data_IF_521670714923
#
_entry.id   IF_521670714923
#
_cell.length_a   1.000
_cell.length_b   1.000
_cell.length_c   1.000
_cell.angle_alpha   90.00
_cell.angle_beta   90.00
_cell.angle_gamma   90.00
#
_symmetry.space_group_name_H-M   'P 1'
#
loop_
_entity.id
_entity.type
_entity.pdbx_description
1 polymer ?
#
# COMPACT_ATOMS: atom_id res chain seq x y z
N UNK A 1 8.98 -1.90 11.57
CA UNK A 1 8.33 -2.55 10.47
C UNK A 1 7.58 -3.21 11.93
N UNK A 2 6.25 -3.09 12.36
CA UNK A 2 5.05 -4.04 13.15
C UNK A 2 4.62 -4.31 12.57
N UNK A 3 3.79 -6.21 12.83
CA UNK A 3 2.91 -6.60 11.89
C UNK A 3 2.64 -8.06 13.07
N UNK A 4 1.34 -7.91 12.86
CA UNK A 4 0.68 -8.56 14.44
C UNK A 4 -0.58 -9.09 13.40
N UNK A 5 -0.15 -10.71 13.50
CA UNK A 5 -2.03 -11.50 12.73
C UNK A 5 -2.33 -12.38 13.83
N UNK A 6 -3.89 -12.24 13.88
CA UNK A 6 -4.65 -12.85 15.13
C UNK A 6 -6.17 -12.87 14.01
N UNK A 7 -6.83 -14.55 15.07
CA UNK A 7 -7.89 -14.93 14.08
C UNK A 7 -8.17 -13.92 12.55
N UNK A 8 -7.34 -14.45 12.20
CA UNK A 8 -8.19 -13.85 10.59
C UNK A 8 -7.68 -12.38 10.36
N UNK A 9 -7.42 -11.43 11.32
CA UNK A 9 -6.61 -10.11 10.88
C UNK A 9 -5.48 -10.43 11.28
N UNK A 10 -4.89 -9.05 9.82
CA UNK A 10 -3.15 -8.89 10.03
C UNK A 10 -3.51 -7.08 9.68
N UNK A 11 -2.28 -6.60 10.75
CA UNK A 11 -2.47 -5.21 10.94
C UNK A 11 -0.75 -4.98 11.07
N UNK A 12 -0.48 -3.73 10.48
CA UNK A 12 1.00 -3.34 11.03
C UNK A 12 0.90 -2.13 10.51
N UNK A 13 2.32 -1.50 10.29
CA UNK A 13 2.71 -0.20 10.09
C UNK A 13 4.42 -0.31 9.71
N UNK A 14 4.64 0.39 8.46
CA UNK A 14 5.99 0.29 7.41
C UNK A 14 6.58 2.41 8.11
N UNK A 15 6.92 2.51 9.09
CA UNK A 15 7.47 3.92 9.33
C UNK A 15 8.54 4.18 8.92
N UNK A 16 9.17 5.36 7.82
CA UNK A 16 10.69 5.38 7.80
C UNK A 16 10.88 6.60 7.80
N UNK A 17 11.71 7.15 8.47
CA UNK A 17 12.12 8.74 8.15
C UNK A 17 13.64 9.06 7.67
N UNK A 18 13.88 9.09 6.23
CA UNK A 18 15.41 9.64 5.79
C UNK A 18 15.29 11.30 6.22
N UNK A 19 16.76 11.04 6.34
CA UNK A 19 17.46 12.58 6.53
C UNK A 19 18.63 12.37 5.49
N UNK A 20 18.68 13.79 4.68
CA UNK A 20 19.54 14.01 4.04
C UNK A 20 20.97 14.53 4.53
N UNK A 21 22.13 14.24 4.67
CA UNK A 21 23.07 14.81 5.68
C UNK A 21 24.29 15.60 4.49
N UNK A 22 23.69 16.28 3.45
CA UNK A 22 24.23 16.93 2.38
C UNK A 22 24.52 18.58 2.71
N UNK A 23 25.03 18.96 4.04
CA UNK A 23 25.97 20.56 4.43
C UNK A 23 26.43 21.47 3.18
N UNK A 24 25.34 21.56 1.97
CA UNK A 24 25.86 22.43 1.00
C UNK A 24 24.46 23.84 0.61
N UNK A 25 24.30 24.81 1.27
CA UNK A 25 23.78 25.92 1.78
C UNK A 25 22.95 26.20 0.11
N UNK A 26 23.11 25.69 -0.89
CA UNK A 26 22.27 25.48 -2.31
C UNK A 26 21.18 24.76 -2.39
N UNK A 27 20.62 24.00 -1.97
CA UNK A 27 19.48 22.72 -2.27
C UNK A 27 19.00 22.37 -0.90
N UNK A 28 19.15 23.12 0.60
CA UNK A 28 17.87 22.67 1.89
C UNK A 28 18.32 21.33 2.34
N UNK A 29 17.69 21.47 3.61
CA UNK A 29 17.90 19.97 4.27
C UNK A 29 16.90 19.19 3.61
N UNK A 30 16.91 18.26 3.58
CA UNK A 30 15.84 17.35 2.10
C UNK A 30 15.47 16.47 3.89
N UNK A 31 13.92 16.93 4.49
CA UNK A 31 13.57 15.28 5.27
C UNK A 31 12.64 14.71 4.86
N UNK A 32 12.48 13.63 4.73
CA UNK A 32 11.02 12.85 4.33
C UNK A 32 10.54 11.98 5.36
N UNK A 33 9.80 12.01 5.81
CA UNK A 33 8.81 10.90 6.23
C UNK A 33 8.18 9.94 5.53
N UNK A 34 7.67 8.81 5.86
CA UNK A 34 7.10 7.55 5.08
C UNK A 34 6.50 6.94 5.94
N UNK A 35 5.11 6.54 5.66
CA UNK A 35 4.05 6.14 6.73
C UNK A 35 3.37 5.17 5.72
N UNK A 36 3.57 3.66 6.24
CA UNK A 36 2.43 2.64 5.33
C UNK A 36 1.68 1.92 6.09
N UNK A 37 0.49 1.93 6.85
CA UNK A 37 -0.52 1.63 7.56
C UNK A 37 -1.22 0.64 6.61
N UNK A 38 -1.53 -0.90 7.03
CA UNK A 38 -2.01 -1.50 6.36
C UNK A 38 -2.72 -2.31 6.97
N UNK A 39 -3.52 -2.70 6.89
CA UNK A 39 -4.58 -3.57 7.60
C UNK A 39 -5.43 -4.59 6.44
N UNK A 40 -5.05 -5.82 6.71
CA UNK A 40 -6.11 -7.07 6.14
C UNK A 40 -6.69 -8.10 7.16
N UNK A 41 -7.73 -8.47 6.45
CA UNK A 41 -8.94 -9.56 7.06
C UNK A 41 -9.05 -10.48 6.18
N UNK A 42 -8.63 -11.67 6.42
CA UNK A 42 -8.80 -13.31 5.60
C UNK A 42 -9.77 -13.28 6.46
N UNK A 43 -11.22 -14.07 5.90
CA UNK A 43 -11.68 -14.78 5.90
C UNK A 43 -11.69 -16.52 6.41
N UNK A 44 -12.42 -17.49 7.21
CA UNK A 44 -12.28 -18.78 6.33
C UNK A 44 -12.38 -19.21 5.13
N UNK A 45 -12.94 -18.61 4.25
CA UNK A 45 -13.31 -18.61 2.96
C UNK A 45 -12.10 -18.16 1.78
N UNK A 46 -10.66 -17.94 2.53
CA UNK A 46 -9.69 -17.41 1.97
C UNK A 46 -10.09 -16.43 0.98
N UNK A 47 -10.80 -15.45 1.20
CA UNK A 47 -11.16 -14.12 1.10
C UNK A 47 -10.66 -13.06 1.82
N UNK A 48 -9.44 -12.30 1.18
CA UNK A 48 -8.86 -11.27 2.16
C UNK A 48 -9.60 -9.80 1.52
N UNK A 49 -9.61 -9.02 2.70
CA UNK A 49 -9.68 -7.89 2.41
C UNK A 49 -8.72 -6.80 2.88
N UNK A 50 -8.05 -6.02 1.85
CA UNK A 50 -7.20 -4.94 2.34
C UNK A 50 -7.63 -3.36 2.27
N UNK A 51 -6.80 -3.05 3.49
CA UNK A 51 -6.49 -1.48 3.30
C UNK A 51 -5.38 -1.23 3.34
N UNK A 52 -4.42 -0.41 2.50
CA UNK A 52 -3.49 0.52 2.67
C UNK A 52 -3.40 1.36 2.51
N UNK A 53 -2.51 2.81 3.30
CA UNK A 53 -2.19 3.89 2.51
C UNK A 53 -0.41 3.92 2.33
N UNK A 54 0.16 4.53 1.16
CA UNK A 54 1.13 4.94 0.95
C UNK A 54 1.61 6.40 1.13
N UNK A 55 1.49 6.94 2.81
CA UNK A 55 1.41 8.28 2.68
C UNK A 55 3.05 8.76 3.14
N UNK A 56 3.12 9.46 2.05
CA UNK A 56 4.27 10.37 1.95
C UNK A 56 4.32 11.96 2.36
N UNK A 57 4.83 12.44 3.23
CA UNK A 57 4.87 13.51 3.32
C UNK A 57 6.18 14.27 2.91
N UNK A 58 6.46 15.13 2.37
CA UNK A 58 7.64 16.17 1.90
C UNK A 58 7.98 17.09 2.19
N UNK A 59 8.43 17.75 2.95
CA UNK A 59 9.04 18.38 3.79
C UNK A 59 9.57 19.69 3.34
N UNK A 60 9.79 19.39 1.94
CA UNK A 60 10.48 20.35 0.92
C UNK A 60 9.18 21.16 0.35
N UNK A 61 8.57 20.54 -0.37
CA UNK A 61 7.07 21.13 -1.04
C UNK A 61 5.58 21.75 -0.17
N UNK A 62 5.81 21.09 1.17
CA UNK A 62 4.69 21.25 1.60
C UNK A 62 3.70 20.15 1.36
N UNK A 63 3.67 19.62 0.29
CA UNK A 63 3.03 18.36 -0.28
C UNK A 63 2.78 17.20 0.02
N UNK A 64 1.51 16.67 0.29
CA UNK A 64 0.93 15.41 1.46
C UNK A 64 1.02 14.40 -0.15
N UNK A 65 1.19 13.37 -0.58
CA UNK A 65 0.69 12.55 -1.30
C UNK A 65 0.23 11.31 -0.49
N UNK A 66 -1.30 10.87 -0.38
CA UNK A 66 -2.00 10.09 0.48
C UNK A 66 -2.52 9.08 -0.16
N UNK A 67 -2.37 8.01 -1.18
CA UNK A 67 -2.90 7.12 -1.71
C UNK A 67 -3.40 6.22 -0.75
N UNK A 68 -4.69 5.92 -0.44
CA UNK A 68 -5.56 4.82 0.05
C UNK A 68 -6.06 4.21 -0.93
N UNK A 69 -5.57 2.64 -0.67
CA UNK A 69 -5.73 1.48 -1.29
C UNK A 69 -6.58 0.66 -0.40
N UNK A 70 -7.53 0.17 -1.67
CA UNK A 70 -8.93 -1.07 -1.39
C UNK A 70 -8.60 -2.14 -1.96
N UNK A 71 -8.46 -3.05 -1.34
CA UNK A 71 -8.34 -4.26 -2.41
C UNK A 71 -8.95 -5.71 -2.05
N UNK A 72 -9.44 -6.37 -2.52
CA UNK A 72 -10.05 -7.88 -1.94
C UNK A 72 -9.55 -8.71 -3.39
N UNK A 73 -9.17 -10.22 -2.37
CA UNK A 73 -8.50 -10.89 -3.21
C UNK A 73 -9.13 -11.92 -2.42
N UNK A 74 -9.58 -13.05 -3.56
CA UNK A 74 -10.25 -14.50 -3.56
C UNK A 74 -8.73 -15.91 -3.87
N UNK A 75 -9.00 -16.34 -3.17
CA UNK A 75 -8.61 -17.90 -3.27
C UNK A 75 -9.28 -18.69 -4.28
N UNK A 76 -8.97 -19.05 -5.37
CA UNK A 76 -9.65 -20.12 -5.98
C UNK A 76 -8.78 -21.45 -6.19
N UNK A 77 -9.77 -22.31 -6.45
CA UNK A 77 -9.24 -23.77 -7.37
C UNK A 77 -9.78 -23.79 -8.67
N UNK A 78 -9.30 -24.12 -9.41
CA UNK A 78 -9.68 -24.39 -10.99
C UNK A 78 -9.28 -25.69 -10.97
N UNK A 79 -10.06 -26.70 -10.97
CA UNK A 79 -9.68 -28.10 -10.62
C UNK A 79 -8.98 -27.92 -10.13
N UNK A 80 -7.52 -28.96 -10.11
CA UNK A 80 -6.46 -29.01 -9.38
C UNK A 80 -5.25 -27.85 -9.62
N UNK A 81 -5.63 -26.60 -9.99
CA UNK A 81 -4.80 -25.74 -10.08
C UNK A 81 -5.46 -24.52 -9.05
N UNK A 82 -4.69 -23.61 -8.13
CA UNK A 82 -4.73 -22.68 -7.17
C UNK A 82 -4.35 -21.68 -7.79
N UNK A 83 -5.65 -20.56 -7.80
CA UNK A 83 -5.65 -19.09 -8.52
C UNK A 83 -5.86 -17.85 -7.87
N UNK A 84 -5.25 -16.99 -7.37
CA UNK A 84 -5.93 -15.86 -7.02
C UNK A 84 -6.67 -14.84 -7.74
N UNK A 85 -7.17 -14.31 -7.60
CA UNK A 85 -8.42 -13.18 -8.74
C UNK A 85 -8.79 -12.18 -6.84
N UNK A 86 -7.83 -11.02 -7.40
CA UNK A 86 -7.62 -9.88 -6.83
C UNK A 86 -8.31 -8.60 -7.66
N UNK A 87 -8.92 -7.51 -6.62
CA UNK A 87 -9.92 -6.54 -7.25
C UNK A 87 -9.05 -5.35 -6.56
N UNK A 88 -9.07 -4.15 -6.89
CA UNK A 88 -9.11 -3.00 -5.80
C UNK A 88 -9.19 -1.62 -6.77
N UNK A 89 -9.48 -0.50 -6.15
CA UNK A 89 -9.79 0.52 -6.36
C UNK A 89 -8.44 1.01 -5.50
N UNK A 90 -8.03 2.13 -5.85
CA UNK A 90 -7.21 3.30 -5.34
C UNK A 90 -7.58 4.56 -5.38
N UNK A 91 -7.40 5.52 -4.29
CA UNK A 91 -7.78 7.04 -4.26
C UNK A 91 -6.67 8.08 -3.70
N UNK A 92 -6.47 8.84 -4.78
CA UNK A 92 -5.71 10.02 -4.08
C UNK A 92 -6.35 10.99 -3.63
N UNK A 93 -5.64 11.08 -1.91
CA UNK A 93 -6.87 12.20 -1.33
C UNK A 93 -6.13 13.41 -1.25
N UNK A 94 -5.02 13.32 -1.67
CA UNK A 94 -4.07 14.35 -2.13
C UNK A 94 -3.03 14.13 -3.20
N UNK A 95 -2.68 14.98 -3.83
CA UNK A 95 -1.71 14.58 -4.66
C UNK A 95 -1.11 16.18 -5.32
N UNK A 96 0.17 15.82 -5.57
CA UNK A 96 1.12 17.28 -5.88
C UNK A 96 0.65 17.65 -6.83
N UNK A 97 0.77 18.92 -7.51
CA UNK A 97 0.62 19.29 -9.00
C UNK A 97 0.99 18.85 -10.02
N UNK A 98 0.20 18.08 -10.84
CA UNK A 98 0.84 17.05 -11.84
C UNK A 98 1.01 15.71 -11.64
N UNK A 99 0.70 15.23 -10.39
CA UNK A 99 0.29 13.95 -10.02
C UNK A 99 -0.98 13.33 -10.37
N UNK A 100 -0.98 11.81 -9.82
CA UNK A 100 -2.03 11.66 -10.37
C UNK A 100 -3.40 11.66 -9.21
N UNK A 101 -4.15 12.07 -9.63
CA UNK A 101 -5.85 12.45 -9.45
C UNK A 101 -6.58 11.34 -9.01
N UNK A 102 -7.58 11.51 -8.34
CA UNK A 102 -8.89 10.89 -8.12
C UNK A 102 -9.08 9.19 -8.33
N UNK A 103 -9.15 8.59 -8.89
CA UNK A 103 -9.63 7.06 -9.00
C UNK A 103 -8.67 6.11 -9.92
N UNK A 104 -8.46 5.67 -9.06
CA UNK A 104 -7.65 4.19 -9.88
C UNK A 104 -8.02 2.81 -9.63
N UNK A 105 -8.27 1.79 -10.83
CA UNK A 105 -9.31 0.55 -10.36
C UNK A 105 -7.59 -0.37 -10.76
N UNK A 106 -7.54 -1.65 -10.09
CA UNK A 106 -6.91 -2.58 -10.44
C UNK A 106 -7.53 -3.97 -10.31
N UNK A 107 -7.61 -4.58 -11.34
CA UNK A 107 -7.45 -6.24 -11.52
C UNK A 107 -6.16 -7.03 -11.71
N UNK A 108 -6.24 -8.48 -11.14
CA UNK A 108 -5.04 -9.23 -10.93
C UNK A 108 -5.46 -10.69 -10.74
N UNK A 109 -5.09 -11.61 -11.46
CA UNK A 109 -5.07 -12.84 -12.09
C UNK A 109 -4.10 -13.47 -11.99
N UNK A 110 -3.66 -14.06 -10.88
CA UNK A 110 -2.48 -15.47 -10.37
C UNK A 110 -2.81 -16.40 -10.14
N UNK A 111 -1.85 -17.13 -11.43
CA UNK A 111 -1.53 -18.86 -11.06
C UNK A 111 -0.61 -19.47 -10.45
N UNK A 112 -0.86 -20.38 -9.75
CA UNK A 112 -0.25 -20.78 -8.52
C UNK A 112 0.51 -22.09 -9.55
N UNK A 113 1.62 -22.21 -9.68
CA UNK A 113 2.10 -23.65 -10.52
C UNK A 113 2.91 -23.76 -9.66
N UNK A 114 2.70 -25.53 -9.22
CA UNK A 114 3.59 -26.56 -8.32
C UNK A 114 4.74 -26.45 -8.79
N UNK A 115 5.99 -27.04 -7.90
CA UNK A 115 7.01 -26.94 -8.26
C UNK A 115 7.33 -28.19 -9.36
#
# INVERSE_FOLDING_TARGET
MVLKQSHGWTYGALANHIWSLNNNDEYGDQSATFVQPLLSYTTPKATSFTINSESTYNWETEEWSVPINLMVAQMIKLGKQPAQIQAGARYWVDSPDGGPDGWGFRLVFTLLFPK
#
